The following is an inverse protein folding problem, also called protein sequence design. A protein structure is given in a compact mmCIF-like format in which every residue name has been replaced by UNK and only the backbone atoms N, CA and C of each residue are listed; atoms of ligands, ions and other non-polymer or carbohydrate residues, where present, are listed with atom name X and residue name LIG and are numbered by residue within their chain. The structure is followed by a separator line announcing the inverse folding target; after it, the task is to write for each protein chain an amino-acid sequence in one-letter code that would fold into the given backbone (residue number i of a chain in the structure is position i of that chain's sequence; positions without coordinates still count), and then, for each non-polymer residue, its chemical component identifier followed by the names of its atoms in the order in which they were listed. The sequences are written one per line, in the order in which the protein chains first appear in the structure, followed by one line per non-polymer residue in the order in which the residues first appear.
data_IF_216029761542
#
_entry.id   IF_216029761542
#
_cell.length_a   1.000
_cell.length_b   1.000
_cell.length_c   1.000
_cell.angle_alpha   90.00
_cell.angle_beta   90.00
_cell.angle_gamma   90.00
#
_symmetry.space_group_name_H-M   'P 1'
#
loop_
_entity.id
_entity.type
_entity.pdbx_description
1 polymer ?
#
# COMPACT_ATOMS: atom_id res chain seq x y z
N UNK A 1 46.66 18.46 -13.93
CA UNK A 1 46.04 20.18 -14.74
C UNK A 1 45.05 18.73 -15.62
N UNK A 2 43.62 18.72 -14.95
CA UNK A 2 42.74 18.24 -15.85
C UNK A 2 41.84 19.86 -15.79
N UNK A 3 41.14 20.05 -16.80
CA UNK A 3 39.76 20.24 -16.58
C UNK A 3 38.92 19.45 -18.03
N UNK A 4 37.70 19.54 -17.47
CA UNK A 4 36.27 19.58 -17.99
C UNK A 4 35.38 18.88 -18.33
N UNK A 5 34.63 17.85 -17.42
CA UNK A 5 33.42 17.51 -17.89
C UNK A 5 32.23 18.22 -17.84
N UNK A 6 31.05 17.77 -18.72
CA UNK A 6 30.18 18.41 -19.48
C UNK A 6 29.14 18.06 -18.13
N UNK A 7 28.52 18.85 -17.53
CA UNK A 7 26.80 18.69 -16.43
C UNK A 7 26.03 19.55 -17.48
N UNK A 8 25.13 18.25 -17.42
CA UNK A 8 23.61 18.04 -18.23
C UNK A 8 22.84 18.46 -16.94
N UNK A 9 22.39 20.02 -17.12
CA UNK A 9 21.21 20.57 -16.09
C UNK A 9 20.18 20.43 -16.78
N UNK A 10 18.98 19.62 -15.84
CA UNK A 10 17.99 19.75 -16.64
C UNK A 10 17.17 20.54 -15.71
N UNK A 11 16.27 21.29 -16.17
CA UNK A 11 15.49 22.15 -15.57
C UNK A 11 13.91 21.28 -15.84
N UNK A 12 13.36 21.18 -14.47
CA UNK A 12 11.95 21.05 -14.66
C UNK A 12 11.03 21.97 -14.48
N UNK A 13 9.98 22.16 -15.09
CA UNK A 13 8.93 23.22 -14.80
C UNK A 13 8.07 23.18 -13.73
N UNK A 14 7.99 24.16 -12.69
CA UNK A 14 7.32 23.39 -11.43
C UNK A 14 5.64 23.44 -11.63
N UNK A 15 4.68 22.61 -11.45
CA UNK A 15 3.60 21.76 -11.88
C UNK A 15 2.99 22.76 -10.51
N UNK A 16 2.73 23.63 -10.28
CA UNK A 16 1.51 24.50 -9.52
C UNK A 16 0.23 23.44 -9.51
N UNK A 17 -0.08 22.63 -8.41
CA UNK A 17 -1.01 22.08 -7.85
C UNK A 17 -2.18 22.79 -7.30
N UNK A 18 -3.52 23.13 -8.27
CA UNK A 18 -4.60 24.27 -7.82
C UNK A 18 -5.18 23.05 -6.76
N UNK A 19 -5.41 23.44 -5.77
CA UNK A 19 -6.21 22.58 -4.75
C UNK A 19 -7.68 23.73 -4.57
N UNK A 20 -8.72 23.15 -5.20
CA UNK A 20 -10.12 23.61 -5.26
C UNK A 20 -10.48 23.55 -3.89
N UNK A 21 -10.11 25.23 -3.25
CA UNK A 21 -10.83 24.57 -1.83
C UNK A 21 -12.50 25.58 -2.15
N UNK A 22 -13.31 25.30 -1.52
CA UNK A 22 -15.06 25.89 -1.61
C UNK A 22 -14.76 26.85 -0.21
N UNK A 23 -14.11 28.28 -1.09
CA UNK A 23 -14.65 29.38 0.51
C UNK A 23 -15.75 30.43 -0.67
N UNK A 24 -16.87 29.88 0.47
CA UNK A 24 -17.64 30.87 -0.01
C UNK A 24 -17.60 31.93 1.28
N UNK A 25 -17.63 33.34 0.22
CA UNK A 25 -17.71 34.56 0.53
C UNK A 25 -18.18 35.16 -0.20
N UNK A 26 -19.16 35.70 0.77
CA UNK A 26 -20.51 36.90 0.22
C UNK A 26 -19.69 37.90 0.96
N UNK A 27 -19.92 39.40 -0.49
CA UNK A 27 -19.73 40.70 -0.95
C UNK A 27 -18.69 41.08 -1.58
N UNK A 28 -19.24 42.22 -2.64
CA UNK A 28 -17.93 42.54 -3.69
C UNK A 28 -17.79 44.01 -3.35
N UNK A 29 -16.17 44.38 -3.05
CA UNK A 29 -15.81 45.43 -3.32
C UNK A 29 -14.16 45.31 -3.53
N UNK A 30 -13.93 46.17 -4.15
CA UNK A 30 -12.63 46.94 -5.03
C UNK A 30 -12.43 46.12 -6.38
N UNK A 31 -12.45 46.63 -7.20
CA UNK A 31 -11.84 46.68 -8.36
C UNK A 31 -11.85 48.41 -8.99
N UNK A 32 -10.93 49.01 -8.29
CA UNK A 32 -10.65 50.29 -9.32
C UNK A 32 -9.53 50.98 -8.87
N UNK A 33 -8.17 50.38 -9.62
CA UNK A 33 -7.00 51.31 -9.33
C UNK A 33 -5.68 51.10 -10.55
N UNK A 34 -5.70 50.87 -11.31
CA UNK A 34 -4.69 51.31 -12.41
C UNK A 34 -4.29 51.09 -13.39
N UNK A 35 -4.64 52.10 -13.80
CA UNK A 35 -4.44 52.59 -15.68
C UNK A 35 -3.96 53.67 -15.61
N UNK A 36 -2.53 54.13 -15.85
CA UNK A 36 -1.89 55.64 -16.09
C UNK A 36 -0.55 55.32 -15.95
N UNK A 37 0.27 54.53 -17.33
CA UNK A 37 1.06 55.64 -17.91
C UNK A 37 1.83 54.59 -18.80
N UNK A 38 1.73 54.94 -20.23
CA UNK A 38 2.37 54.08 -21.30
C UNK A 38 4.18 55.05 -21.56
N UNK A 39 4.96 53.80 -21.82
CA UNK A 39 6.29 54.56 -22.37
C UNK A 39 7.28 53.33 -22.14
N UNK A 40 8.06 53.24 -23.15
CA UNK A 40 9.63 52.50 -22.64
C UNK A 40 9.47 51.38 -22.45
N UNK A 41 9.48 50.34 -23.35
CA UNK A 41 10.01 49.31 -23.49
C UNK A 41 10.07 48.33 -25.00
N UNK A 42 11.13 48.67 -25.46
CA UNK A 42 11.22 48.28 -27.23
C UNK A 42 12.22 46.93 -26.79
N UNK A 43 12.19 45.83 -28.01
CA UNK A 43 12.16 44.62 -27.62
C UNK A 43 12.24 43.69 -27.31
N UNK A 44 10.91 43.05 -27.35
CA UNK A 44 10.75 41.14 -27.82
C UNK A 44 9.67 40.97 -28.76
N UNK A 45 9.09 41.11 -29.28
CA UNK A 45 8.09 40.46 -30.31
C UNK A 45 7.77 38.71 -31.11
N UNK A 46 7.73 38.11 -29.47
CA UNK A 46 7.41 36.82 -30.05
C UNK A 46 6.65 35.89 -28.85
N UNK A 47 6.02 36.36 -27.63
CA UNK A 47 5.50 35.31 -26.53
C UNK A 47 4.27 36.08 -25.89
N UNK A 48 3.77 37.39 -26.54
CA UNK A 48 2.73 37.75 -26.29
C UNK A 48 1.21 37.60 -27.12
N UNK A 49 1.32 36.47 -27.78
CA UNK A 49 0.22 36.36 -28.67
C UNK A 49 -0.32 35.17 -28.30
N UNK A 50 -0.07 34.39 -27.78
CA UNK A 50 -0.93 33.11 -27.03
C UNK A 50 -1.45 32.44 -25.99
N UNK A 51 -1.31 33.64 -24.88
CA UNK A 51 -1.75 33.92 -23.83
C UNK A 51 -3.09 34.77 -23.55
N UNK A 52 -3.21 35.27 -24.67
CA UNK A 52 -4.80 36.27 -24.75
C UNK A 52 -5.92 35.74 -25.43
N UNK A 53 -5.51 34.57 -26.74
CA UNK A 53 -6.61 33.97 -27.17
C UNK A 53 -7.21 32.97 -26.18
N UNK A 54 -6.73 32.19 -25.31
CA UNK A 54 -7.86 30.92 -24.41
C UNK A 54 -8.86 32.28 -23.56
N UNK A 55 -7.90 33.00 -22.74
CA UNK A 55 -9.34 34.39 -22.03
C UNK A 55 -10.62 34.17 -22.37
N UNK A 56 -10.18 35.04 -24.03
CA UNK A 56 -11.76 35.46 -24.45
C UNK A 56 -12.22 34.37 -25.31
N UNK A 57 -11.81 33.21 -25.32
CA UNK A 57 -13.20 31.47 -25.70
C UNK A 57 -13.76 31.48 -24.43
N UNK A 58 -13.18 31.56 -23.26
CA UNK A 58 -13.25 30.61 -21.85
C UNK A 58 -14.74 31.94 -21.67
N UNK A 59 -14.94 33.30 -21.58
CA UNK A 59 -15.99 34.07 -21.35
C UNK A 59 -17.07 34.08 -22.53
N UNK A 60 -16.96 33.95 -23.82
CA UNK A 60 -18.07 34.07 -24.69
C UNK A 60 -18.87 32.61 -24.29
N UNK A 61 -18.52 31.24 -24.01
CA UNK A 61 -19.29 30.37 -24.34
C UNK A 61 -19.90 29.78 -23.06
N UNK A 62 -19.59 30.51 -21.56
CA UNK A 62 -20.18 30.80 -20.52
C UNK A 62 -21.84 31.54 -20.30
N UNK A 63 -21.59 32.15 -21.29
CA UNK A 63 -23.27 33.38 -21.68
C UNK A 63 -24.03 33.04 -22.35
N UNK A 64 -23.72 32.22 -23.54
CA UNK A 64 -24.69 31.42 -24.89
C UNK A 64 -25.52 30.51 -24.11
N UNK A 65 -25.06 29.54 -22.92
CA UNK A 65 -25.89 28.25 -21.89
C UNK A 65 -27.03 28.67 -21.01
N UNK A 66 -26.72 30.34 -20.40
CA UNK A 66 -27.70 30.75 -19.40
C UNK A 66 -28.86 31.25 -20.64
N UNK A 67 -30.02 30.84 -20.96
CA UNK A 67 -30.88 31.47 -21.41
C UNK A 67 -31.53 30.69 -22.23
N UNK A 68 -32.40 29.74 -21.48
CA UNK A 68 -33.78 28.88 -22.04
C UNK A 68 -34.73 28.36 -20.87
N UNK A 69 -35.62 29.03 -20.13
CA UNK A 69 -36.67 28.53 -19.65
C UNK A 69 -37.65 28.46 -20.85
N UNK A 70 -38.34 26.90 -19.96
CA UNK A 70 -39.46 26.35 -20.63
C UNK A 70 -39.70 25.22 -21.45
N UNK A 71 -40.10 24.07 -20.90
CA UNK A 71 -40.73 23.57 -21.71
C UNK A 71 -41.06 21.85 -20.59
N UNK A 72 -42.16 21.81 -19.91
CA UNK A 72 -42.90 20.58 -19.21
C UNK A 72 -42.20 19.03 -19.98
N UNK A 73 -41.41 18.58 -19.38
CA UNK A 73 -42.08 16.68 -19.74
C UNK A 73 -40.42 15.90 -19.23
N UNK A 74 -40.89 14.99 -18.25
CA UNK A 74 -40.36 13.86 -18.17
C UNK A 74 -38.28 13.43 -18.20
N UNK A 75 -38.12 14.29 -17.48
CA UNK A 75 -37.23 13.45 -16.31
C UNK A 75 -37.24 12.02 -16.91
N UNK A 76 -36.57 11.39 -17.51
CA UNK A 76 -36.03 9.89 -18.20
C UNK A 76 -34.71 10.20 -17.48
N UNK A 77 -34.58 10.12 -16.23
CA UNK A 77 -33.17 8.78 -15.65
C UNK A 77 -32.83 8.37 -16.39
N UNK A 78 -31.40 8.70 -17.13
CA UNK A 78 -30.52 8.21 -17.75
C UNK A 78 -28.97 7.39 -17.19
N UNK A 79 -29.32 7.04 -16.14
CA UNK A 79 -28.06 5.95 -15.58
C UNK A 79 -28.52 4.61 -15.23
N UNK A 80 -29.02 4.21 -16.05
CA UNK A 80 -29.18 2.32 -15.32
C UNK A 80 -28.06 1.84 -16.06
N UNK A 81 -27.41 1.85 -14.67
CA UNK A 81 -26.10 0.89 -14.96
C UNK A 81 -27.26 -0.64 -14.81
N UNK A 82 -27.45 -1.14 -15.49
CA UNK A 82 -27.67 -2.58 -15.62
C UNK A 82 -26.99 -2.96 -14.73
N UNK A 83 -27.88 -3.89 -13.89
CA UNK A 83 -27.45 -4.75 -12.44
C UNK A 83 -26.44 -5.87 -13.48
N UNK A 84 -24.99 -5.64 -13.47
CA UNK A 84 -24.19 -6.09 -13.69
C UNK A 84 -24.34 -7.43 -12.60
N UNK A 85 -25.17 -8.38 -12.97
CA UNK A 85 -25.40 -9.83 -11.88
C UNK A 85 -24.04 -10.35 -11.59
N UNK A 86 -22.61 -9.97 -10.89
CA UNK A 86 -21.46 -10.55 -10.47
C UNK A 86 -21.86 -11.96 -10.04
N UNK A 87 -20.87 -12.85 -11.27
CA UNK A 87 -21.15 -14.29 -11.43
C UNK A 87 -20.09 -14.72 -10.56
N UNK A 88 -19.74 -15.66 -9.78
CA UNK A 88 -18.85 -16.43 -8.95
C UNK A 88 -19.08 -17.97 -9.55
N UNK A 89 -17.99 -18.78 -9.09
CA UNK A 89 -17.55 -19.45 -9.49
C UNK A 89 -17.92 -20.37 -8.52
N UNK A 90 -19.28 -20.54 -8.19
CA UNK A 90 -19.26 -21.08 -7.08
C UNK A 90 -19.55 -22.84 -6.75
N UNK A 91 -19.82 -23.30 -7.77
CA UNK A 91 -19.59 -25.00 -7.96
C UNK A 91 -17.80 -25.70 -7.49
N UNK A 92 -16.99 -24.77 -8.27
CA UNK A 92 -15.69 -24.44 -8.46
C UNK A 92 -14.90 -24.42 -7.15
N UNK A 93 -15.93 -23.31 -6.18
CA UNK A 93 -15.41 -23.33 -5.10
C UNK A 93 -16.08 -24.36 -3.76
N UNK A 94 -17.11 -25.01 -4.26
CA UNK A 94 -17.72 -26.18 -3.40
C UNK A 94 -16.88 -27.46 -3.76
N UNK A 95 -16.35 -27.82 -5.01
CA UNK A 95 -15.30 -28.55 -4.98
C UNK A 95 -14.07 -28.61 -4.18
N UNK A 96 -13.27 -27.47 -3.84
CA UNK A 96 -12.04 -27.19 -3.15
C UNK A 96 -12.06 -27.47 -1.34
N UNK A 97 -11.53 -28.08 -1.30
CA UNK A 97 -11.17 -29.24 -0.01
C UNK A 97 -10.36 -27.72 1.06
N UNK A 98 -9.58 -26.64 0.73
CA UNK A 98 -8.76 -25.96 1.52
C UNK A 98 -9.14 -24.94 1.61
N UNK A 99 -9.32 -23.61 2.34
CA UNK A 99 -9.36 -22.05 2.39
C UNK A 99 -8.70 -21.81 0.91
N UNK A 100 -7.32 -21.94 1.01
CA UNK A 100 -6.51 -21.89 -0.28
C UNK A 100 -6.72 -21.72 -1.52
N UNK A 101 -7.15 -23.46 -1.61
CA UNK A 101 -7.25 -23.73 -3.06
C UNK A 101 -9.36 -22.87 -2.83
N UNK A 102 -9.82 -22.67 -2.64
CA UNK A 102 -11.00 -21.85 -2.25
C UNK A 102 -11.19 -20.24 -3.30
N UNK A 103 -9.87 -20.23 -2.11
CA UNK A 103 -9.64 -18.18 -2.41
C UNK A 103 -8.78 -18.23 -3.87
N UNK A 104 -7.79 -19.12 -4.28
CA UNK A 104 -7.01 -19.36 -4.96
C UNK A 104 -7.96 -19.41 -6.22
N UNK A 105 -9.09 -19.61 -6.15
CA UNK A 105 -9.54 -20.11 -7.25
C UNK A 105 -10.59 -18.83 -8.15
N UNK A 106 -10.82 -18.19 -6.91
CA UNK A 106 -11.61 -16.65 -7.34
C UNK A 106 -10.35 -15.86 -8.04
N UNK A 107 -9.20 -16.15 -8.16
CA UNK A 107 -8.31 -15.17 -8.85
C UNK A 107 -8.60 -15.21 -10.18
N UNK A 108 -8.71 -15.93 -11.06
CA UNK A 108 -8.92 -16.12 -12.54
C UNK A 108 -10.12 -15.06 -12.54
N UNK A 109 -11.50 -15.57 -12.16
CA UNK A 109 -12.60 -14.86 -12.02
C UNK A 109 -12.61 -13.33 -11.69
N UNK A 110 -11.96 -12.91 -10.61
CA UNK A 110 -11.31 -11.63 -10.36
C UNK A 110 -10.84 -10.68 -11.74
N UNK A 111 -9.63 -11.09 -12.03
CA UNK A 111 -8.70 -10.67 -13.28
C UNK A 111 -9.75 -10.70 -14.14
N UNK A 112 -10.11 -11.85 -14.97
CA UNK A 112 -11.34 -11.56 -16.06
C UNK A 112 -12.10 -10.56 -16.15
N UNK A 113 -12.68 -10.23 -14.44
CA UNK A 113 -13.97 -9.44 -14.44
C UNK A 113 -12.99 -8.00 -14.66
N UNK A 114 -11.61 -7.91 -14.39
CA UNK A 114 -11.14 -6.47 -14.36
C UNK A 114 -10.83 -6.32 -15.91
N UNK A 115 -10.34 -7.12 -16.55
CA UNK A 115 -9.70 -7.36 -18.12
C UNK A 115 -11.21 -7.12 -18.95
N UNK A 116 -12.38 -7.57 -18.62
CA UNK A 116 -13.54 -7.63 -19.08
C UNK A 116 -14.47 -5.88 -18.67
N UNK A 117 -13.84 -5.38 -17.95
CA UNK A 117 -14.25 -4.09 -17.31
C UNK A 117 -13.50 -3.01 -18.14
N UNK A 118 -12.12 -2.86 -18.59
CA UNK A 118 -10.97 -2.71 -19.05
C UNK A 118 -11.43 -2.15 -20.61
N UNK A 119 -12.11 -3.48 -21.46
CA UNK A 119 -12.52 -3.92 -22.47
C UNK A 119 -14.02 -3.05 -22.72
N UNK A 120 -14.77 -3.18 -22.14
CA UNK A 120 -16.55 -2.84 -22.03
C UNK A 120 -16.55 -1.65 -21.57
N UNK A 121 -16.18 -0.80 -20.57
CA UNK A 121 -16.39 0.28 -20.16
C UNK A 121 -15.63 1.46 -20.30
N UNK A 122 -14.35 1.11 -20.96
CA UNK A 122 -12.98 1.72 -21.15
C UNK A 122 -12.60 2.18 -22.59
N UNK A 123 -13.43 1.19 -23.18
CA UNK A 123 -12.42 0.62 -24.84
C UNK A 123 -11.31 0.50 -24.70
N UNK A 124 -10.79 -0.04 -23.98
CA UNK A 124 -9.27 -0.60 -23.48
C UNK A 124 -8.66 -1.87 -24.71
N UNK A 125 -7.74 -1.24 -25.87
CA UNK A 125 -7.47 -2.40 -26.55
C UNK A 125 -7.27 -3.46 -26.30
N UNK A 126 -6.91 -5.14 -27.13
CA UNK A 126 -7.19 -5.64 -26.52
C UNK A 126 -5.20 -6.43 -26.36
N UNK A 127 -4.40 -5.92 -26.77
CA UNK A 127 -2.92 -5.18 -26.18
C UNK A 127 -2.86 -4.90 -25.07
N UNK A 128 -3.61 -3.74 -24.56
CA UNK A 128 -3.39 -3.36 -23.34
C UNK A 128 -4.58 -3.86 -22.25
N UNK A 129 -5.28 -5.22 -22.72
CA UNK A 129 -5.57 -5.43 -21.56
C UNK A 129 -5.20 -7.49 -21.34
N UNK A 130 -3.92 -7.88 -22.92
CA UNK A 130 -3.24 -8.46 -21.99
C UNK A 130 -1.45 -8.19 -21.38
N UNK A 131 -2.00 -6.88 -21.11
CA UNK A 131 -0.56 -6.24 -20.68
C UNK A 131 -1.07 -6.24 -19.33
N UNK A 132 -1.88 -5.92 -18.82
CA UNK A 132 -2.49 -5.52 -17.47
C UNK A 132 -2.63 -7.30 -16.78
N UNK A 133 -3.32 -7.73 -17.70
CA UNK A 133 -3.36 -9.29 -17.41
C UNK A 133 -2.22 -10.50 -17.30
N UNK A 134 -1.04 -10.31 -17.83
CA UNK A 134 0.16 -10.27 -17.56
C UNK A 134 0.93 -9.75 -16.01
N UNK A 135 0.45 -8.72 -15.83
CA UNK A 135 0.95 -7.81 -14.73
C UNK A 135 0.59 -8.23 -13.75
N UNK A 136 -0.90 -8.50 -13.59
CA UNK A 136 -1.88 -8.93 -12.58
C UNK A 136 -1.36 -10.18 -12.29
N UNK A 137 -1.14 -11.11 -13.38
CA UNK A 137 -0.42 -12.80 -13.28
C UNK A 137 0.84 -12.96 -12.41
N UNK A 138 1.43 -11.85 -12.87
CA UNK A 138 3.11 -11.49 -12.54
C UNK A 138 3.09 -10.94 -10.88
N UNK A 139 2.27 -10.29 -10.59
CA UNK A 139 2.79 -9.34 -9.07
C UNK A 139 1.55 -10.14 -7.82
N UNK A 140 0.10 -10.13 -8.15
CA UNK A 140 -0.80 -10.27 -7.26
C UNK A 140 -0.29 -12.02 -6.70
N UNK A 141 -0.48 -13.23 -7.74
CA UNK A 141 -0.50 -14.42 -6.90
C UNK A 141 1.13 -14.72 -7.07
N UNK A 142 1.34 -15.73 -6.35
CA UNK A 142 2.48 -16.89 -5.59
C UNK A 142 3.15 -16.38 -4.95
N UNK A 143 2.83 -15.48 -3.90
CA UNK A 143 2.93 -15.47 -2.21
C UNK A 143 2.01 -16.18 -1.47
N UNK A 144 2.08 -15.91 -0.38
CA UNK A 144 1.19 -17.15 0.58
C UNK A 144 0.42 -16.78 0.95
N UNK A 145 0.13 -15.50 0.52
CA UNK A 145 -1.98 -15.32 0.81
C UNK A 145 -2.43 -15.00 1.87
N UNK A 146 -1.72 -15.05 2.59
CA UNK A 146 -1.59 -15.08 4.15
C UNK A 146 -3.04 -14.21 4.41
N UNK A 147 -2.68 -12.87 3.69
CA UNK A 147 -3.80 -11.53 4.42
C UNK A 147 -4.92 -11.98 3.66
N UNK A 148 -5.14 -12.53 2.53
CA UNK A 148 -5.96 -12.33 1.83
C UNK A 148 -7.21 -13.68 2.83
N UNK A 149 -6.34 -14.97 2.63
CA UNK A 149 -7.25 -15.67 3.59
C UNK A 149 -7.38 -15.51 5.14
N UNK A 150 -7.07 -14.78 5.42
CA UNK A 150 -7.26 -14.40 6.93
C UNK A 150 -8.84 -13.72 6.55
N UNK A 151 -8.89 -12.99 5.99
CA UNK A 151 -10.41 -12.64 5.76
C UNK A 151 -11.12 -13.46 6.07
N UNK A 152 -10.85 -14.69 5.39
CA UNK A 152 -12.23 -16.06 5.17
C UNK A 152 -12.10 -16.71 6.69
N UNK A 153 -10.67 -16.71 7.50
CA UNK A 153 -11.08 -17.57 8.47
C UNK A 153 -11.27 -16.07 9.18
N UNK A 154 -11.58 -15.30 9.26
CA UNK A 154 -12.13 -14.42 10.22
C UNK A 154 -13.51 -14.12 10.30
N UNK A 155 -13.82 -14.21 9.18
CA UNK A 155 -15.16 -14.53 8.88
C UNK A 155 -16.25 -15.59 9.43
N UNK A 156 -15.28 -16.35 9.21
CA UNK A 156 -15.73 -18.22 9.54
C UNK A 156 -15.83 -18.03 10.92
N UNK A 157 -14.83 -17.19 11.91
CA UNK A 157 -14.63 -17.56 13.58
C UNK A 157 -15.90 -17.04 13.95
N UNK A 158 -16.04 -15.46 13.43
CA UNK A 158 -17.02 -14.86 13.49
C UNK A 158 -18.72 -14.98 13.46
N UNK A 159 -18.76 -15.89 12.55
CA UNK A 159 -19.70 -16.87 11.99
C UNK A 159 -20.21 -17.58 13.19
N UNK A 160 -19.25 -18.24 13.51
CA UNK A 160 -19.28 -19.75 14.25
C UNK A 160 -19.88 -19.51 15.96
N UNK A 161 -18.95 -18.21 15.52
CA UNK A 161 -19.12 -17.15 17.47
C UNK A 161 -20.77 -16.64 17.56
N UNK A 162 -21.43 -16.06 16.46
CA UNK A 162 -22.79 -15.64 16.46
C UNK A 162 -23.75 -16.96 16.09
N UNK A 163 -23.27 -17.73 15.65
CA UNK A 163 -24.46 -18.75 15.76
C UNK A 163 -23.68 -19.70 16.77
N UNK A 164 -23.00 -19.44 17.54
CA UNK A 164 -22.68 -20.56 19.40
C UNK A 164 -22.59 -21.74 18.82
N UNK A 165 -21.98 -22.66 17.31
CA UNK A 165 -22.02 -23.89 17.06
C UNK A 165 -20.41 -23.38 15.76
N UNK A 166 -20.04 -24.48 15.54
CA UNK A 166 -18.81 -24.31 14.61
C UNK A 166 -19.90 -24.22 12.94
N UNK A 167 -19.60 -23.38 12.53
CA UNK A 167 -19.76 -22.78 11.13
C UNK A 167 -18.82 -22.59 10.08
N UNK A 168 -19.37 -23.52 9.17
CA UNK A 168 -18.14 -23.14 8.04
C UNK A 168 -19.47 -22.07 6.97
N UNK A 169 -18.56 -21.31 6.05
CA UNK A 169 -18.89 -20.67 5.07
C UNK A 169 -20.02 -21.04 3.88
N UNK A 170 -20.66 -20.34 3.21
CA UNK A 170 -20.98 -21.20 2.15
C UNK A 170 -20.23 -20.57 1.06
N UNK A 171 -20.87 -21.10 -0.21
CA UNK A 171 -19.69 -21.06 -1.37
C UNK A 171 -19.75 -19.44 -1.55
N UNK A 172 -21.13 -18.99 -1.55
CA UNK A 172 -21.31 -17.46 -1.96
C UNK A 172 -20.31 -16.80 -0.61
N UNK A 173 -20.12 -16.85 0.58
CA UNK A 173 -19.94 -15.64 1.48
C UNK A 173 -18.24 -16.46 0.98
N UNK A 174 -17.63 -17.71 1.18
CA UNK A 174 -16.49 -17.67 0.52
C UNK A 174 -15.79 -16.18 -0.53
N UNK A 175 -17.25 -16.86 -1.79
CA UNK A 175 -16.71 -15.95 -2.89
C UNK A 175 -16.43 -14.32 -2.65
N UNK A 176 -17.77 -13.79 -1.41
CA UNK A 176 -17.30 -12.66 -1.28
C UNK A 176 -16.40 -11.88 -0.46
N UNK A 177 -16.14 -12.98 0.61
CA UNK A 177 -15.05 -13.01 1.39
C UNK A 177 -13.49 -13.12 0.96
N UNK A 178 -13.56 -13.93 -0.33
CA UNK A 178 -12.30 -13.64 -1.47
C UNK A 178 -12.29 -12.63 -2.48
N UNK A 179 -13.31 -11.92 -2.57
CA UNK A 179 -13.03 -10.48 -3.39
C UNK A 179 -12.52 -9.68 -2.37
N UNK A 180 -12.88 -9.68 -0.83
CA UNK A 180 -12.11 -8.22 -0.17
C UNK A 180 -10.95 -8.70 -0.09
N UNK A 181 -10.49 -10.72 0.51
CA UNK A 181 -9.01 -11.06 0.33
C UNK A 181 -8.19 -10.83 -0.54
N UNK A 182 -8.49 -10.56 -1.96
CA UNK A 182 -7.92 -10.41 -3.27
C UNK A 182 -7.72 -8.73 -2.91
N UNK A 183 -8.75 -8.14 -2.88
CA UNK A 183 -8.43 -6.32 -2.75
C UNK A 183 -7.24 -6.23 -1.95
N UNK A 184 -7.37 -7.16 -0.92
CA UNK A 184 -5.85 -6.89 0.11
C UNK A 184 -4.76 -7.22 -0.47
N UNK A 185 -4.56 -8.65 -1.62
CA UNK A 185 -3.39 -8.78 -1.94
C UNK A 185 -3.18 -8.09 -2.89
N UNK A 186 -4.19 -7.18 -3.87
CA UNK A 186 -3.65 -6.77 -4.95
C UNK A 186 -3.38 -5.02 -3.97
N UNK A 187 -3.58 -4.70 -3.58
CA UNK A 187 -3.08 -3.90 -2.01
C UNK A 187 -1.68 -3.71 -1.93
N UNK A 188 -1.54 -4.77 -1.83
CA UNK A 188 0.09 -5.74 -1.19
C UNK A 188 0.77 -5.26 -2.54
N UNK A 189 0.68 -6.08 -3.80
CA UNK A 189 1.27 -5.66 -5.20
C UNK A 189 1.17 -4.23 -5.58
N UNK A 190 0.62 -3.50 -5.21
CA UNK A 190 0.76 -2.16 -5.15
C UNK A 190 2.30 -1.86 -4.28
N UNK A 191 1.92 -2.27 -2.94
CA UNK A 191 3.01 -1.84 -2.57
C UNK A 191 4.11 -2.47 -2.43
N UNK A 192 4.31 -3.33 -3.32
CA UNK A 192 5.69 -4.15 -3.45
C UNK A 192 6.09 -3.83 -4.75
N UNK A 193 5.01 -3.76 -5.86
CA UNK A 193 5.30 -3.03 -7.28
C UNK A 193 6.09 -1.57 -7.33
N UNK A 194 5.85 -0.49 -6.35
CA UNK A 194 6.53 0.30 -5.85
C UNK A 194 7.50 0.61 -5.03
N UNK A 195 7.39 -0.23 -3.63
CA UNK A 195 8.54 -0.19 -3.35
C UNK A 195 9.82 -1.03 -3.66
N UNK A 196 10.11 -2.08 -4.68
CA UNK A 196 10.90 -2.89 -5.36
C UNK A 196 11.51 -1.54 -7.04
N UNK A 197 10.57 -0.68 -6.94
CA UNK A 197 11.47 0.46 -7.70
C UNK A 197 12.17 1.49 -6.79
N UNK A 198 11.31 1.75 -5.60
CA UNK A 198 12.09 2.62 -4.64
C UNK A 198 13.16 2.02 -4.02
N UNK A 199 13.62 0.49 -3.79
CA UNK A 199 14.62 0.41 -2.99
C UNK A 199 15.43 -0.26 -3.97
N UNK A 200 15.29 -0.09 -5.19
CA UNK A 200 16.43 -0.89 -5.87
C UNK A 200 16.21 -2.25 -6.06
N UNK A 201 15.07 -3.05 -5.57
CA UNK A 201 15.27 -4.26 -5.14
C UNK A 201 15.69 -4.75 -6.88
N UNK A 202 16.41 -6.23 -6.68
CA UNK A 202 16.60 -7.05 -7.87
C UNK A 202 15.48 -8.15 -7.96
N UNK A 203 14.86 -8.81 -7.52
CA UNK A 203 14.08 -10.47 -6.88
C UNK A 203 13.07 -9.90 -6.30
N UNK A 204 11.73 -11.01 -6.09
CA UNK A 204 10.61 -10.38 -5.26
C UNK A 204 9.70 -11.95 -5.78
N UNK A 205 9.84 -12.75 -4.56
CA UNK A 205 8.80 -14.10 -4.91
C UNK A 205 9.87 -15.16 -5.85
N UNK A 206 10.83 -14.94 -5.24
CA UNK A 206 11.93 -16.39 -6.00
C UNK A 206 11.89 -15.61 -8.15
N UNK A 207 11.37 -14.72 -8.07
CA UNK A 207 11.18 -13.93 -9.85
C UNK A 207 12.26 -12.43 -9.93
N UNK A 208 12.29 -12.01 -11.21
CA UNK A 208 12.74 -11.11 -10.69
C UNK A 208 11.85 -9.86 -10.66
N UNK A 209 12.06 -8.55 -9.63
CA UNK A 209 10.91 -7.62 -9.70
C UNK A 209 10.22 -7.16 -10.91
N UNK A 210 9.20 -6.66 -10.85
CA UNK A 210 8.06 -6.23 -11.87
C UNK A 210 9.18 -5.19 -13.53
N UNK A 211 9.82 -4.56 -12.19
CA UNK A 211 10.52 -3.14 -13.21
C UNK A 211 12.02 -3.62 -13.73
N UNK A 212 12.34 -4.99 -13.08
CA UNK A 212 13.05 -5.35 -13.73
C UNK A 212 13.39 -6.10 -15.18
N UNK A 213 11.89 -6.20 -15.62
CA UNK A 213 11.75 -6.97 -16.50
C UNK A 213 12.16 -6.02 -17.44
N UNK A 214 12.80 -6.80 -18.83
CA UNK A 214 13.30 -5.50 -19.91
C UNK A 214 12.41 -4.97 -20.38
N UNK A 215 11.28 -5.54 -20.51
CA UNK A 215 9.65 -4.98 -21.62
C UNK A 215 9.00 -3.90 -20.69
N UNK A 216 9.10 -3.61 -19.01
CA UNK A 216 8.37 -3.05 -18.30
C UNK A 216 9.12 -2.04 -18.20
N UNK A 217 10.49 -1.62 -17.22
CA UNK A 217 11.23 -0.65 -16.77
C UNK A 217 10.16 0.33 -15.76
N UNK A 218 10.02 1.31 -15.78
CA UNK A 218 9.32 2.41 -15.39
C UNK A 218 7.91 2.35 -15.70
N UNK A 219 7.30 1.65 -16.28
CA UNK A 219 5.99 1.50 -16.92
C UNK A 219 5.35 0.77 -15.40
N UNK A 220 6.38 0.20 -14.60
CA UNK A 220 5.80 -0.23 -13.27
C UNK A 220 4.92 0.42 -12.09
N UNK A 221 5.56 1.73 -12.35
CA UNK A 221 4.57 2.58 -11.47
C UNK A 221 3.77 3.26 -12.26
N UNK A 222 3.11 2.98 -13.27
CA UNK A 222 1.85 2.98 -13.34
C UNK A 222 1.31 1.79 -13.14
N UNK A 223 1.53 0.75 -13.87
CA UNK A 223 0.93 -0.38 -13.08
C UNK A 223 1.17 -0.36 -11.83
N UNK A 224 1.55 -0.15 -10.92
CA UNK A 224 1.53 0.02 -9.44
C UNK A 224 -0.21 1.02 -8.87
N UNK A 225 -0.03 1.91 -9.74
CA UNK A 225 -1.28 2.64 -9.95
C UNK A 225 -2.80 2.26 -10.20
N UNK A 226 -2.52 0.78 -11.35
CA UNK A 226 -3.43 0.34 -11.80
C UNK A 226 -3.70 -0.68 -10.63
N UNK A 227 -3.08 -1.39 -9.97
CA UNK A 227 -3.32 -2.33 -8.87
C UNK A 227 -4.24 -2.01 -8.23
N UNK A 228 -3.87 -0.62 -7.30
CA UNK A 228 -4.61 -0.02 -6.33
C UNK A 228 -5.97 0.85 -7.02
N UNK A 229 -6.05 1.54 -8.04
CA UNK A 229 -7.54 1.74 -8.42
C UNK A 229 -8.40 0.57 -9.15
N UNK A 230 -8.05 -0.70 -9.25
CA UNK A 230 -8.65 -2.07 -9.53
C UNK A 230 -9.23 -2.17 -8.09
N UNK A 231 -8.54 -2.07 -7.42
CA UNK A 231 -9.20 -2.36 -5.57
C UNK A 231 -10.79 -1.57 -5.31
N UNK A 232 -10.76 -0.33 -5.78
CA UNK A 232 -12.05 0.06 -5.69
C UNK A 232 -13.20 -0.18 -6.84
N UNK A 233 -12.56 -0.59 -7.90
CA UNK A 233 -13.85 -1.01 -9.15
C UNK A 233 -13.90 -2.49 -8.23
N UNK A 234 -13.20 -3.30 -7.45
CA UNK A 234 -13.91 -4.66 -7.15
C UNK A 234 -14.53 -3.92 -5.99
N UNK A 235 -14.35 -3.44 -5.20
CA UNK A 235 -15.10 -3.05 -4.12
C UNK A 235 -16.71 -2.77 -4.68
N UNK A 236 -16.00 -1.62 -5.79
CA UNK A 236 -18.03 -0.88 -6.17
C UNK A 236 -18.77 -1.60 -6.77
N UNK A 237 -17.89 -2.79 -7.90
CA UNK A 237 -18.62 -4.05 -8.00
C UNK A 237 -19.34 -4.78 -7.45
N UNK A 238 -18.33 -5.26 -6.32
CA UNK A 238 -19.28 -6.20 -5.57
C UNK A 238 -19.87 -6.08 -4.04
N UNK A 239 -19.84 -4.87 -3.57
CA UNK A 239 -20.14 -4.41 -2.47
C UNK A 239 -21.15 -3.05 -2.93
N UNK A 240 -21.19 -2.41 -3.99
CA UNK A 240 -21.38 -1.01 -4.03
C UNK A 240 -22.63 -0.77 -3.71
N UNK A 241 -23.71 -1.59 -3.25
CA UNK A 241 -25.20 -1.56 -3.05
C UNK A 241 -25.41 -2.06 -1.82
N UNK A 242 -24.15 -2.22 -0.95
CA UNK A 242 -24.32 -2.87 0.76
C UNK A 242 -24.29 -1.89 1.55
N UNK A 243 -24.84 -1.62 2.56
CA UNK A 243 -24.80 -0.44 3.61
C UNK A 243 -23.52 0.11 4.08
N UNK A 244 -22.45 -0.80 4.38
CA UNK A 244 -21.50 -0.86 4.61
C UNK A 244 -20.42 -0.54 3.64
N UNK A 245 -20.58 -1.03 2.26
CA UNK A 245 -19.66 0.01 1.43
C UNK A 245 -18.70 1.21 1.86
N UNK A 246 -19.57 1.90 2.02
CA UNK A 246 -18.54 3.80 2.21
C UNK A 246 -17.70 3.02 3.48
N UNK A 247 -17.96 2.71 4.84
CA UNK A 247 -17.07 2.25 5.60
C UNK A 247 -15.78 1.50 5.19
N UNK A 248 -16.39 0.20 4.34
CA UNK A 248 -15.41 -0.47 4.02
C UNK A 248 -14.26 0.01 2.39
N UNK A 249 -15.30 1.03 1.92
CA UNK A 249 -14.27 1.71 0.96
C UNK A 249 -12.75 2.55 1.52
N UNK A 250 -13.50 3.29 2.26
CA UNK A 250 -12.83 4.52 3.64
C UNK A 250 -11.86 3.94 4.67
N UNK A 251 -12.04 2.39 5.04
CA UNK A 251 -10.96 1.54 5.90
C UNK A 251 -9.94 1.35 4.69
N UNK A 252 -9.84 0.98 3.34
CA UNK A 252 -8.98 1.17 2.32
C UNK A 252 -8.09 1.97 1.98
N UNK A 253 -8.86 3.16 2.35
CA UNK A 253 -8.09 4.63 1.97
C UNK A 253 -7.30 4.40 2.82
N UNK A 254 -8.05 4.88 3.83
CA UNK A 254 -7.15 4.91 5.57
C UNK A 254 -6.06 4.24 5.59
N UNK A 255 -6.04 2.68 5.55
CA UNK A 255 -5.29 2.03 5.55
C UNK A 255 -4.10 2.45 4.40
N UNK A 256 -4.31 3.02 3.44
CA UNK A 256 -3.77 3.12 2.09
C UNK A 256 -2.43 4.28 2.53
N UNK A 257 -2.97 5.15 2.62
CA UNK A 257 -2.60 6.71 3.29
C UNK A 257 -1.76 6.11 4.52
N UNK A 258 -1.73 5.41 5.85
CA UNK A 258 -1.43 5.10 6.70
C UNK A 258 -0.01 3.90 6.26
N UNK A 259 -0.10 3.09 5.58
CA UNK A 259 0.80 2.50 4.65
C UNK A 259 1.93 3.50 4.16
N UNK A 260 1.63 4.43 3.19
CA UNK A 260 2.35 5.33 2.62
C UNK A 260 2.94 6.49 3.15
N UNK A 261 2.37 6.62 4.39
CA UNK A 261 2.90 7.18 6.02
C UNK A 261 4.06 6.40 6.15
N UNK A 262 3.70 5.10 6.53
CA UNK A 262 4.78 4.44 6.87
C UNK A 262 5.82 4.62 6.01
N UNK A 263 5.86 4.23 4.51
CA UNK A 263 6.95 4.23 3.40
C UNK A 263 7.35 5.44 3.53
N UNK A 264 7.01 6.98 3.45
CA UNK A 264 7.53 8.17 3.66
C UNK A 264 8.49 8.11 5.04
N UNK A 265 8.29 7.58 5.99
CA UNK A 265 9.07 7.19 7.37
C UNK A 265 10.05 6.16 6.75
N UNK A 266 10.14 5.40 6.63
CA UNK A 266 11.42 4.17 5.78
C UNK A 266 12.14 5.36 5.40
N UNK A 267 11.91 5.95 3.77
CA UNK A 267 12.61 6.54 2.68
C UNK A 267 13.35 8.11 2.98
N UNK A 268 12.83 8.59 4.10
CA UNK A 268 13.18 9.62 4.72
C UNK A 268 14.09 9.38 5.88
N UNK A 269 14.20 8.44 6.47
CA UNK A 269 14.74 7.75 7.59
C UNK A 269 16.36 8.09 7.62
N UNK A 270 16.98 8.59 6.72
CA UNK A 270 18.01 9.54 6.03
C UNK A 270 17.93 11.15 5.76
N UNK A 271 18.93 11.81 5.91
CA UNK A 271 18.68 13.21 5.40
C UNK A 271 18.74 13.00 3.94
N UNK A 272 17.97 13.74 2.91
CA UNK A 272 17.76 13.72 1.42
C UNK A 272 19.04 14.37 0.95
N UNK A 273 19.64 13.70 0.50
CA UNK A 273 20.96 14.62 -0.41
C UNK A 273 22.27 15.18 0.43
N UNK A 274 22.07 14.70 1.77
CA UNK A 274 22.77 15.07 3.25
C UNK A 274 23.71 13.42 3.51
N UNK A 275 24.97 14.41 4.79
CA UNK A 275 25.32 13.25 4.88
C UNK A 275 24.23 12.30 5.81
N UNK A 276 25.36 10.74 5.76
CA UNK A 276 24.44 9.94 6.87
C UNK A 276 24.04 10.51 8.25
N UNK A 277 23.20 10.29 9.13
CA UNK A 277 22.87 10.52 9.80
C UNK A 277 22.54 9.42 11.10
N UNK A 278 23.38 8.73 11.68
CA UNK A 278 22.59 7.60 12.48
C UNK A 278 21.73 7.93 13.43
N UNK A 279 21.28 9.09 14.36
CA UNK A 279 20.96 9.97 15.33
C UNK A 279 19.34 9.54 14.59
N UNK A 280 19.17 9.59 13.79
CA UNK A 280 17.96 9.62 13.07
C UNK A 280 17.19 8.09 13.60
N UNK A 281 18.15 6.76 13.87
CA UNK A 281 17.73 5.41 13.69
C UNK A 281 18.09 5.48 15.12
N UNK A 282 16.40 5.69 15.39
CA UNK A 282 16.30 5.66 16.93
C UNK A 282 14.65 4.32 17.13
N UNK A 283 14.28 3.83 18.00
CA UNK A 283 13.51 3.20 18.18
C UNK A 283 11.86 3.64 18.08
N UNK A 284 11.83 5.34 18.96
CA UNK A 284 10.91 5.67 18.40
C UNK A 284 10.23 5.78 16.84
N UNK A 285 11.38 6.02 15.91
CA UNK A 285 11.16 6.29 14.97
C UNK A 285 10.54 4.89 14.14
N UNK A 286 11.54 3.74 14.55
CA UNK A 286 10.85 2.74 14.05
C UNK A 286 9.96 1.82 14.32
N UNK A 287 9.69 2.11 15.60
CA UNK A 287 8.10 1.66 15.99
C UNK A 287 6.99 2.50 15.03
N UNK A 288 7.45 3.26 15.34
CA UNK A 288 6.64 4.68 13.96
C UNK A 288 6.33 3.84 12.39
N UNK A 289 7.77 3.87 11.73
CA UNK A 289 7.95 3.16 10.60
C UNK A 289 7.28 1.62 10.59
N UNK A 290 7.47 1.18 11.59
CA UNK A 290 6.58 -0.53 10.99
C UNK A 290 5.42 -0.81 11.54
N UNK A 291 4.99 0.32 12.39
CA UNK A 291 3.51 0.35 12.66
C UNK A 291 2.58 1.05 11.52
N UNK A 292 2.71 1.62 10.86
CA UNK A 292 2.03 2.36 9.87
C UNK A 292 2.89 1.88 8.50
N UNK A 293 4.03 1.39 7.95
CA UNK A 293 4.28 0.40 6.44
C UNK A 293 3.65 -1.16 6.54
N UNK A 294 3.33 -1.51 7.89
CA UNK A 294 3.26 -2.96 8.02
C UNK A 294 2.17 -3.23 8.51
N UNK A 295 2.48 -3.14 10.17
CA UNK A 295 1.05 -3.16 10.79
C UNK A 295 -0.81 -3.25 10.37
N UNK A 296 -0.45 -1.79 9.76
CA UNK A 296 -2.48 -1.90 9.67
C UNK A 296 -2.58 -2.49 8.71
N UNK A 297 -2.22 -2.65 7.63
CA UNK A 297 -2.51 -3.47 5.86
C UNK A 297 -2.30 -4.99 5.96
N UNK A 298 -1.23 -5.25 6.67
CA UNK A 298 -0.67 -6.27 7.14
C UNK A 298 -1.75 -7.28 7.84
N UNK A 299 -2.22 -6.89 9.36
CA UNK A 299 -2.80 -7.51 10.32
C UNK A 299 -4.17 -6.66 10.73
N UNK A 300 -4.27 -5.67 10.75
CA UNK A 300 -5.59 -4.86 10.81
C UNK A 300 -6.36 -4.77 9.93
N UNK A 301 -5.86 -4.61 8.66
CA UNK A 301 -7.05 -4.68 7.68
C UNK A 301 -7.97 -5.73 7.56
N UNK A 302 -6.95 -7.08 7.47
CA UNK A 302 -7.71 -7.93 7.11
C UNK A 302 -8.39 -8.62 8.14
N UNK A 303 -8.29 -8.28 9.56
CA UNK A 303 -9.33 -8.43 10.84
C UNK A 303 -10.23 -7.52 10.63
N UNK A 304 -10.46 -6.29 10.44
CA UNK A 304 -11.25 -5.04 10.22
C UNK A 304 -12.26 -5.09 9.13
N UNK A 305 -11.90 -5.44 8.19
CA UNK A 305 -12.76 -5.69 7.00
C UNK A 305 -13.69 -7.14 7.36
N UNK A 306 -13.17 -8.22 8.17
CA UNK A 306 -14.04 -9.29 8.56
C UNK A 306 -15.24 -8.86 9.44
N UNK A 307 -14.75 -7.94 10.41
CA UNK A 307 -15.67 -7.34 11.79
C UNK A 307 -16.62 -6.17 11.12
N UNK A 308 -16.61 -5.80 9.96
CA UNK A 308 -17.35 -4.96 9.19
C UNK A 308 -18.49 -5.62 8.63
N UNK A 309 -17.65 -6.42 7.86
CA UNK A 309 -18.40 -7.10 7.09
C UNK A 309 -19.60 -8.36 7.62
N UNK A 310 -19.10 -8.79 9.11
CA UNK A 310 -20.04 -9.93 9.87
C UNK A 310 -20.70 -8.58 10.83
N UNK A 311 -21.00 -7.04 10.63
CA UNK A 311 -21.84 -6.66 11.35
C UNK A 311 -21.60 -6.24 12.73
N UNK A 312 -20.18 -5.72 12.69
CA UNK A 312 -19.35 -5.72 14.33
C UNK A 312 -19.28 -4.31 14.08
N UNK A 313 -20.15 -3.25 14.91
CA UNK A 313 -20.32 -1.83 15.13
C UNK A 313 -19.57 -1.15 16.09
N UNK A 314 -19.14 -1.97 17.09
CA UNK A 314 -18.95 -1.66 18.63
C UNK A 314 -17.35 -1.06 18.25
N UNK A 315 -17.05 0.65 18.22
CA UNK A 315 -15.61 0.58 18.48
C UNK A 315 -14.71 0.02 19.45
N UNK A 316 -14.70 0.07 20.51
CA UNK A 316 -13.85 -0.48 21.45
C UNK A 316 -13.60 -2.34 21.06
N UNK A 317 -13.99 -2.76 20.12
CA UNK A 317 -13.56 -3.76 19.43
C UNK A 317 -12.58 -3.63 18.69
N UNK A 318 -12.96 -2.42 17.92
CA UNK A 318 -11.67 -2.34 16.49
C UNK A 318 -10.37 -1.45 17.50
N UNK A 319 -10.93 -0.63 18.62
CA UNK A 319 -10.06 -0.61 19.15
C UNK A 319 -8.56 -1.77 19.95
N UNK A 320 -9.24 -2.68 20.54
CA UNK A 320 -8.78 -4.02 21.16
C UNK A 320 -7.52 -4.63 19.96
N UNK A 321 -8.62 -4.85 18.49
CA UNK A 321 -7.89 -5.16 17.41
C UNK A 321 -6.89 -4.53 16.76
N UNK A 322 -7.25 -3.48 16.78
CA UNK A 322 -6.22 -2.13 16.33
C UNK A 322 -5.38 -2.51 17.17
N UNK A 323 -4.95 -2.38 18.35
CA UNK A 323 -3.46 -2.66 19.29
C UNK A 323 -2.82 -3.69 18.98
N UNK A 324 -3.86 -5.41 19.29
CA UNK A 324 -3.44 -6.15 19.10
C UNK A 324 -2.44 -6.34 18.08
N UNK A 325 -3.52 -6.02 17.04
CA UNK A 325 -2.19 -6.47 15.69
C UNK A 325 -0.99 -5.20 15.28
N UNK A 326 -1.33 -4.09 15.99
CA UNK A 326 0.23 -3.23 16.00
C UNK A 326 1.15 -3.91 16.20
N UNK A 327 0.88 -4.67 18.07
CA UNK A 327 2.05 -5.93 18.73
C UNK A 327 2.49 -6.88 17.21
N UNK A 328 1.12 -7.14 17.10
CA UNK A 328 1.88 -8.60 16.16
C UNK A 328 2.63 -8.14 14.72
N UNK A 329 2.06 -6.63 14.25
CA UNK A 329 2.84 -5.98 13.19
C UNK A 329 4.12 -5.82 13.23
N UNK A 330 4.73 -5.00 14.66
CA UNK A 330 5.91 -4.89 14.97
C UNK A 330 6.38 -6.00 14.63
N UNK A 331 6.24 -7.00 16.09
CA UNK A 331 6.89 -9.16 15.95
C UNK A 331 7.25 -9.07 14.36
N UNK A 332 6.31 -9.03 13.52
CA UNK A 332 6.30 -9.21 12.36
C UNK A 332 7.94 -8.88 11.48
N UNK A 333 7.53 -7.07 11.59
CA UNK A 333 8.44 -6.96 10.75
C UNK A 333 10.02 -6.83 11.58
N UNK A 334 9.67 -6.54 12.60
CA UNK A 334 11.40 -7.05 13.12
C UNK A 334 11.85 -8.45 12.90
N UNK A 335 11.38 -9.58 12.58
CA UNK A 335 11.77 -10.68 12.13
C UNK A 335 11.80 -10.82 10.76
N UNK A 336 10.98 -9.83 9.56
CA UNK A 336 11.65 -9.28 8.12
C UNK A 336 12.85 -8.81 7.78
N UNK A 337 13.20 -8.01 9.09
CA UNK A 337 14.45 -7.29 8.98
C UNK A 337 15.72 -8.18 9.29
N UNK A 338 15.26 -8.98 10.30
CA UNK A 338 15.90 -10.26 11.02
C UNK A 338 16.47 -11.15 9.92
N UNK A 339 15.41 -11.74 8.72
CA UNK A 339 15.51 -12.62 7.85
C UNK A 339 16.31 -11.96 6.64
N UNK A 340 16.37 -10.45 6.89
CA UNK A 340 16.63 -9.98 5.72
C UNK A 340 18.49 -10.07 5.73
N UNK A 341 19.10 -9.59 6.86
CA UNK A 341 20.16 -9.84 7.64
C UNK A 341 20.58 -11.51 7.21
N UNK A 342 20.03 -11.93 8.22
CA UNK A 342 20.51 -13.82 8.43
C UNK A 342 19.65 -14.76 8.06
N UNK A 343 18.52 -14.32 7.12
CA UNK A 343 18.23 -15.03 6.04
C UNK A 343 18.64 -15.91 4.78
N UNK A 344 18.53 -16.65 4.33
CA UNK A 344 19.04 -17.30 3.37
C UNK A 344 18.69 -16.36 2.12
N UNK A 345 18.47 -16.69 0.82
CA UNK A 345 17.91 -15.88 -0.52
C UNK A 345 17.08 -16.67 -1.03
N UNK A 346 17.41 -18.11 -0.71
CA UNK A 346 16.73 -19.31 -1.52
C UNK A 346 15.50 -19.09 -0.62
N UNK A 347 15.24 -19.33 0.71
CA UNK A 347 14.16 -19.35 1.82
C UNK A 347 13.13 -18.00 1.56
N UNK A 348 13.84 -17.01 1.59
CA UNK A 348 13.05 -15.76 1.65
C UNK A 348 12.57 -15.14 0.61
N UNK A 349 12.99 -15.87 -0.52
CA UNK A 349 12.82 -15.36 -2.07
C UNK A 349 13.50 -14.03 -2.57
N UNK A 350 14.45 -13.34 -1.45
CA UNK A 350 14.45 -12.37 -2.21
C UNK A 350 16.18 -12.16 -1.59
N UNK A 351 17.30 -11.22 -1.96
CA UNK A 351 18.59 -10.53 -1.18
C UNK A 351 18.04 -9.36 -0.18
N UNK A 352 18.65 -9.91 0.86
CA UNK A 352 18.35 -8.87 1.67
C UNK A 352 19.41 -7.73 1.88
N UNK A 353 19.03 -6.28 1.31
CA UNK A 353 19.67 -4.69 1.80
C UNK A 353 19.72 -4.28 1.91
N UNK A 354 18.84 -3.76 3.30
CA UNK A 354 18.40 -3.30 4.51
C UNK A 354 19.93 -2.53 4.60
N UNK A 355 21.07 -3.32 4.94
CA UNK A 355 22.44 -2.43 5.42
C UNK A 355 22.77 -1.47 3.97
N UNK A 356 22.76 -2.26 2.90
CA UNK A 356 22.82 -1.36 1.52
C UNK A 356 22.28 0.17 1.31
N UNK A 357 20.92 -0.47 1.41
CA UNK A 357 19.85 0.64 1.26
C UNK A 357 19.84 1.77 2.46
N UNK A 358 20.56 1.32 3.15
CA UNK A 358 20.58 2.59 4.75
C UNK A 358 19.58 2.77 5.34
N UNK A 359 18.77 1.33 5.45
CA UNK A 359 17.50 1.33 6.32
C UNK A 359 17.89 1.64 7.72
N UNK A 360 16.64 2.14 8.17
CA UNK A 360 15.65 2.08 9.28
C UNK A 360 15.85 0.83 10.13
N UNK A 361 16.46 -0.61 10.23
CA UNK A 361 16.39 -1.58 10.60
C UNK A 361 16.00 -1.59 12.02
N UNK A 362 15.44 -3.16 12.49
CA UNK A 362 15.68 -3.11 13.95
C UNK A 362 17.14 -3.38 14.51
N UNK A 363 17.83 -3.83 13.56
CA UNK A 363 19.21 -4.37 13.69
C UNK A 363 20.41 -3.24 14.42
N UNK A 364 20.14 -2.26 13.13
CA UNK A 364 20.94 -0.92 13.19
C UNK A 364 20.44 -0.46 14.42
N UNK A 365 19.41 -0.42 14.77
CA UNK A 365 18.63 0.58 16.22
C UNK A 365 19.30 0.00 17.47
N UNK A 366 19.13 -1.46 17.67
CA UNK A 366 19.97 -2.05 18.34
C UNK A 366 21.25 -2.04 18.35
N UNK A 367 21.61 -2.32 17.81
CA UNK A 367 23.22 -2.11 17.38
C UNK A 367 23.53 -0.74 18.02
N UNK A 368 23.20 0.09 17.53
CA UNK A 368 23.73 1.99 17.97
C UNK A 368 22.97 1.92 19.32
N UNK A 369 22.14 1.41 19.70
CA UNK A 369 21.83 1.95 21.50
C UNK A 369 22.62 0.84 22.54
N UNK A 370 23.52 -0.37 21.79
CA UNK A 370 24.24 -1.37 22.99
C UNK A 370 25.83 -0.96 22.45
N UNK A 371 26.40 -0.53 21.04
CA UNK A 371 27.69 -0.07 20.79
C UNK A 371 28.59 0.78 21.68
N UNK A 372 29.90 0.31 22.04
CA UNK A 372 30.62 1.30 22.18
C UNK A 372 30.78 2.33 21.43
N UNK A 373 31.65 3.85 22.08
CA UNK A 373 32.24 4.71 20.93
C UNK A 373 32.66 3.97 19.42
N UNK A 374 33.84 3.40 19.50
CA UNK A 374 34.30 2.82 18.49
C UNK A 374 33.39 1.64 17.93
N UNK A 375 32.66 1.14 18.09
CA UNK A 375 32.01 0.39 17.62
C UNK A 375 31.30 0.98 16.62
N UNK A 376 30.42 2.41 17.13
CA UNK A 376 29.86 3.24 16.80
C UNK A 376 30.19 3.65 15.38
N UNK A 377 31.64 4.08 14.96
CA UNK A 377 32.36 4.56 13.60
C UNK A 377 32.69 3.61 13.46
N UNK A 378 32.69 2.04 13.56
CA UNK A 378 32.48 0.93 12.60
C UNK A 378 31.38 1.37 11.81
N UNK A 379 30.13 1.73 12.56
CA UNK A 379 28.52 1.77 11.64
C UNK A 379 28.69 2.98 10.69
N UNK A 380 29.23 4.10 11.32
CA UNK A 380 29.09 5.18 10.98
C UNK A 380 30.16 4.93 9.12
N UNK A 381 31.25 4.34 9.07
CA UNK A 381 31.98 4.22 8.02
C UNK A 381 31.50 3.28 7.13
N UNK A 382 30.47 2.03 7.29
CA UNK A 382 30.54 0.41 6.80
C UNK A 382 28.76 0.53 6.38
N UNK A 383 28.25 1.25 6.97
CA UNK A 383 26.21 1.01 6.97
C UNK A 383 26.01 2.21 6.08
N UNK A 384 25.39 1.69 4.47
CA UNK A 384 24.45 2.17 4.01
C UNK A 384 25.27 2.38 2.56
N UNK A 385 26.27 1.53 2.47
CA UNK A 385 26.93 1.59 1.21
C UNK A 385 27.28 0.12 0.36
N UNK A 386 26.86 0.63 -0.99
CA UNK A 386 26.92 -0.91 -1.69
C UNK A 386 28.46 -1.30 -1.87
N UNK A 387 29.25 -2.13 -0.58
CA UNK A 387 30.64 -2.77 -1.08
C UNK A 387 30.46 -4.28 0.16
N UNK A 388 30.64 -5.23 -0.50
CA UNK A 388 30.39 -6.67 0.25
C UNK A 388 31.68 -6.72 1.56
N UNK A 389 32.55 -5.58 1.45
CA UNK A 389 33.50 -5.90 2.93
C UNK A 389 33.15 -5.17 3.72
N UNK A 390 32.29 -4.08 3.47
CA UNK A 390 31.47 -2.76 4.52
C UNK A 390 30.43 -3.82 5.22
N UNK A 391 29.87 -4.16 4.45
CA UNK A 391 28.29 -5.11 4.69
C UNK A 391 28.99 -6.36 5.77
N UNK A 392 30.18 -6.89 5.54
CA UNK A 392 30.82 -7.78 5.80
C UNK A 392 30.94 -7.65 7.37
N UNK A 393 31.83 -6.17 7.76
CA UNK A 393 32.01 -5.22 8.42
C UNK A 393 30.61 -5.29 9.40
N UNK A 394 29.83 -4.97 8.98
CA UNK A 394 28.64 -4.69 9.42
C UNK A 394 27.82 -5.65 10.19
N UNK A 395 28.05 -6.81 9.68
CA UNK A 395 27.31 -8.05 10.11
C UNK A 395 28.25 -9.03 11.12
N UNK A 396 29.87 -8.39 11.19
CA UNK A 396 31.03 -8.75 12.20
C UNK A 396 30.72 -7.56 13.03
N UNK A 397 30.36 -6.97 13.18
CA UNK A 397 29.93 -6.14 14.62
C UNK A 397 28.43 -6.52 15.00
N UNK A 398 27.57 -6.99 14.19
CA UNK A 398 25.99 -7.63 14.97
C UNK A 398 26.18 -8.99 15.43
N UNK A 399 27.35 -9.52 14.92
CA UNK A 399 27.52 -11.05 15.87
C UNK A 399 28.76 -10.58 17.25
N UNK A 400 29.39 -9.46 17.25
CA UNK A 400 29.74 -9.09 18.48
C UNK A 400 28.82 -8.45 19.25
N UNK A 401 27.88 -8.09 18.73
CA UNK A 401 27.28 -7.24 19.73
C UNK A 401 25.90 -8.43 20.20
N UNK A 402 25.91 -9.35 19.45
CA UNK A 402 25.20 -10.23 19.45
C UNK A 402 23.31 -10.65 19.41
N UNK A 403 23.72 -9.31 18.28
CA UNK A 403 22.32 -9.15 18.09
C UNK A 403 21.28 -9.89 17.33
N UNK A 404 21.84 -11.29 17.00
CA UNK A 404 20.88 -12.67 16.78
C UNK A 404 20.20 -13.36 17.88
N UNK A 405 21.30 -12.80 19.60
CA UNK A 405 20.56 -13.25 20.45
C UNK A 405 19.76 -12.94 21.19
N UNK A 406 19.79 -10.78 21.12
CA UNK A 406 18.68 -10.26 20.88
C UNK A 406 17.34 -10.34 20.46
N UNK A 407 17.30 -10.73 18.89
CA UNK A 407 16.05 -10.97 18.42
C UNK A 407 15.97 -12.44 19.05
N UNK A 408 16.13 -13.81 19.01
CA UNK A 408 15.50 -14.48 19.43
C UNK A 408 14.91 -14.32 21.04
N UNK A 409 15.36 -13.47 21.97
CA UNK A 409 14.98 -13.38 23.24
C UNK A 409 13.85 -12.06 23.04
N UNK A 410 13.83 -11.01 22.10
CA UNK A 410 12.52 -10.99 21.75
C UNK A 410 11.38 -11.39 21.28
N UNK A 411 11.67 -12.09 19.99
CA UNK A 411 10.63 -13.72 19.70
C UNK A 411 9.75 -14.02 20.90
N UNK A 412 10.82 -14.51 21.63
CA UNK A 412 9.95 -15.41 22.79
C UNK A 412 9.40 -14.54 23.81
N UNK A 413 9.97 -13.23 23.99
CA UNK A 413 9.24 -12.29 25.09
C UNK A 413 7.71 -11.68 24.22
N UNK A 414 7.91 -11.39 23.04
CA UNK A 414 6.97 -10.50 21.72
C UNK A 414 5.77 -12.00 21.84
N UNK A 415 6.06 -12.79 21.89
CA UNK A 415 4.85 -14.26 21.64
C UNK A 415 4.24 -13.96 23.17
N UNK A 416 5.41 -14.14 23.94
CA UNK A 416 4.45 -13.75 25.56
C UNK A 416 3.35 -12.69 25.94
N UNK A 417 3.73 -11.60 25.35
CA UNK A 417 3.40 -10.72 25.49
C UNK A 417 1.91 -10.47 24.37
N UNK A 418 1.86 -10.97 23.61
CA UNK A 418 0.76 -11.13 22.62
C UNK A 418 0.03 -11.75 23.21
N UNK A 419 0.30 -13.23 23.42
CA UNK A 419 -0.84 -14.23 24.49
C UNK A 419 -1.65 -13.86 25.39
N UNK A 420 -0.65 -12.96 26.13
CA UNK A 420 -0.94 -12.25 27.34
C UNK A 420 -2.24 -10.97 27.39
N UNK A 421 -2.05 -10.17 25.87
CA UNK A 421 -3.45 -9.59 25.11
C UNK A 421 -4.40 -10.35 24.87
N UNK A 422 -3.69 -11.18 23.98
CA UNK A 422 -5.13 -12.38 23.54
C UNK A 422 -6.06 -12.80 24.71
N UNK A 423 -5.97 -13.00 25.92
CA UNK A 423 -6.32 -13.59 27.33
C UNK A 423 -7.23 -12.28 27.77
N UNK A 424 -6.75 -11.24 27.47
CA UNK A 424 -7.49 -9.76 27.38
C UNK A 424 -8.88 -9.41 26.93
N UNK A 425 -9.15 -10.28 25.59
CA UNK A 425 -9.79 -9.93 24.61
C UNK A 425 -10.80 -10.60 25.11
N UNK A 426 -12.18 -9.62 24.61
CA UNK A 426 -13.61 -9.33 25.14
C UNK A 426 -14.86 -9.87 23.91
N UNK A 427 -14.21 -8.50 23.42
CA UNK A 427 -14.93 -8.24 21.66
C UNK A 427 -15.32 -9.28 20.90
N UNK A 428 -14.26 -10.03 20.69
CA UNK A 428 -13.96 -10.95 19.71
C UNK A 428 -13.49 -11.74 20.24
N UNK A 429 -14.04 -13.20 19.23
CA UNK A 429 -13.01 -14.83 19.64
C UNK A 429 -11.86 -14.45 19.22
N UNK A 430 -11.15 -14.75 20.64
CA UNK A 430 -9.79 -14.57 20.22
C UNK A 430 -8.90 -15.43 19.21
N UNK A 431 -9.74 -16.52 18.47
CA UNK A 431 -9.39 -17.36 17.43
C UNK A 431 -8.89 -16.80 16.38
N UNK A 432 -9.87 -15.48 16.51
CA UNK A 432 -9.56 -14.46 14.97
C UNK A 432 -8.08 -13.98 14.80
N UNK A 433 -7.48 -13.60 16.62
CA UNK A 433 -6.04 -13.30 16.16
C UNK A 433 -5.01 -14.67 16.48
N UNK A 434 -5.11 -15.44 17.27
CA UNK A 434 -4.46 -17.12 17.03
C UNK A 434 -3.96 -17.18 16.14
N UNK A 435 -5.38 -17.35 15.11
CA UNK A 435 -4.98 -18.03 13.83
C UNK A 435 -3.53 -17.38 12.69
N UNK A 436 -3.47 -15.54 13.44
CA UNK A 436 -2.62 -15.02 12.67
C UNK A 436 -1.04 -14.79 13.08
N UNK A 437 -0.96 -15.23 14.59
CA UNK A 437 -0.01 -15.57 15.49
C UNK A 437 0.44 -16.56 15.41
N UNK A 438 -0.33 -18.02 14.88
CA UNK A 438 0.32 -19.28 14.70
C UNK A 438 0.75 -19.34 13.05
N UNK A 439 0.07 -17.73 12.41
CA UNK A 439 1.34 -18.12 11.35
C UNK A 439 2.74 -17.42 11.05
N UNK A 440 2.96 -16.32 12.17
CA UNK A 440 3.92 -15.57 11.80
C UNK A 440 5.24 -16.20 13.14
N UNK A 441 4.40 -16.54 13.97
CA UNK A 441 5.06 -17.11 15.56
C UNK A 441 6.58 -18.16 14.68
N UNK A 442 7.53 -18.28 15.15
CA UNK A 442 9.08 -18.56 14.58
C UNK A 442 9.01 -18.76 12.99
N UNK A 443 8.30 -18.21 12.18
CA UNK A 443 8.43 -18.39 10.94
C UNK A 443 9.63 -18.27 10.03
N UNK A 444 10.05 -19.16 9.62
CA UNK A 444 11.33 -19.68 8.66
C UNK A 444 10.95 -19.21 7.51
N UNK A 445 9.81 -18.78 6.75
CA UNK A 445 9.27 -17.99 5.75
C UNK A 445 8.08 -16.92 6.10
#
# INVERSE_FOLDING_TARGET
MSPLSKIYTFSLPLLLSFSFYNLSVHSPSIFASLTKDPLSLQHDSDFVGVSFLFLVVGMTLGSLLSNKKGDDGKSKSRSGLKKSSVVYPLDKIEACSSDKDKFVVMFETLKQQMLSHMSTSHEMPPEACRWVGDMIQYNVIGGKLNRGITVLAVQRTLKSAKMKKSCKLTSLEVARASVLGWSIEWLQAFFLVADDVMDDSQTRRGQPCWYKRPEVGMIAINDSFLLESFIYTMLKMHFGEEEYYSRLRDLFLEVTQQTEFGQLLDLTSQPQGGPIDLNRFTETRYKQIVKYKTAFYTFYLPIAIGMITSGVTEERAYTQAKKICCIMGEYFQIQDDYLDCYGKPEDIGKIGTDIQDNKCSWLVVQALKNCSVKQRKVLEQNYGVWDDKKVKKVKQLYEELQIERMFKAYEEESYKEIQKQLESVRELPKEVFELLLKKIYKRSK
#
